data_IF_133046668149
#
_entry.id   IF_133046668149
#
_cell.length_a   1.000
_cell.length_b   1.000
_cell.length_c   1.000
_cell.angle_alpha   90.00
_cell.angle_beta   90.00
_cell.angle_gamma   90.00
#
_symmetry.space_group_name_H-M   'P 1'
#
loop_
_entity.id
_entity.type
_entity.pdbx_description
1 polymer ?
#
# COMPACT_ATOMS: atom_id res chain seq x y z
N UNK A 1 -9.71 -5.90 40.79
CA UNK A 1 -7.89 -5.94 39.90
C UNK A 1 -7.22 -6.83 39.57
N UNK A 2 -6.93 -7.54 39.08
CA UNK A 2 -6.29 -8.88 38.76
C UNK A 2 -6.10 -9.58 37.12
N UNK A 3 -5.93 -8.57 35.88
CA UNK A 3 -6.16 -8.95 34.45
C UNK A 3 -5.00 -8.27 33.32
N UNK A 4 -4.23 -7.90 33.92
CA UNK A 4 -3.30 -6.93 33.21
C UNK A 4 -1.68 -7.49 33.67
N UNK A 5 -1.23 -8.41 34.27
CA UNK A 5 -0.09 -8.68 34.43
C UNK A 5 0.77 -10.13 34.27
N UNK A 6 0.01 -11.11 33.08
CA UNK A 6 0.42 -12.32 33.28
C UNK A 6 0.86 -12.40 31.85
N UNK A 7 0.45 -11.92 30.74
CA UNK A 7 0.48 -12.07 29.30
C UNK A 7 2.10 -11.56 28.96
N UNK A 8 3.05 -10.95 29.42
CA UNK A 8 4.47 -10.16 28.77
C UNK A 8 5.25 -11.15 29.21
N UNK A 9 5.91 -12.16 29.99
CA UNK A 9 6.93 -12.85 30.73
C UNK A 9 7.05 -14.52 29.60
N UNK A 10 5.81 -15.28 29.37
CA UNK A 10 6.29 -16.41 29.35
C UNK A 10 6.25 -17.01 27.51
N UNK A 11 6.92 -16.04 26.71
CA UNK A 11 7.57 -15.99 25.50
C UNK A 11 9.29 -15.85 25.03
N UNK A 12 10.02 -15.93 26.27
CA UNK A 12 11.14 -15.95 26.33
C UNK A 12 11.77 -16.82 26.68
N UNK A 13 11.79 -18.09 26.24
CA UNK A 13 12.89 -19.10 26.78
C UNK A 13 12.34 -20.73 25.89
N UNK A 14 12.40 -20.55 25.08
CA UNK A 14 12.60 -22.36 24.60
C UNK A 14 13.91 -22.35 22.62
N UNK A 15 14.82 -22.83 23.20
CA UNK A 15 15.94 -23.34 22.31
C UNK A 15 16.17 -22.84 21.07
N UNK A 16 16.83 -21.86 20.59
CA UNK A 16 18.49 -22.21 21.06
C UNK A 16 18.42 -23.76 19.93
N UNK A 17 19.75 -23.78 19.30
CA UNK A 17 20.38 -25.09 18.43
C UNK A 17 19.45 -25.85 17.07
N UNK A 18 19.58 -25.89 16.11
CA UNK A 18 21.34 -26.46 15.33
C UNK A 18 20.70 -25.91 13.65
N UNK A 19 22.10 -25.06 13.85
CA UNK A 19 22.83 -25.03 12.68
C UNK A 19 23.04 -26.75 12.20
N UNK A 20 22.77 -27.22 10.80
CA UNK A 20 23.94 -28.06 9.92
C UNK A 20 23.58 -28.20 8.25
N UNK A 21 24.50 -27.84 7.62
CA UNK A 21 24.36 -28.05 6.04
C UNK A 21 24.28 -29.54 6.20
N UNK A 22 23.57 -30.61 4.92
CA UNK A 22 23.44 -31.35 4.51
C UNK A 22 23.15 -31.13 2.69
N UNK A 23 24.63 -30.86 1.93
CA UNK A 23 24.53 -30.88 0.67
C UNK A 23 24.15 -32.57 0.46
N UNK A 24 23.41 -32.21 -0.74
CA UNK A 24 22.65 -33.89 -1.57
C UNK A 24 23.15 -33.72 -2.97
N UNK A 25 23.55 -34.64 -3.11
CA UNK A 25 24.36 -35.12 -4.78
C UNK A 25 23.95 -34.39 -5.88
N UNK A 26 24.53 -34.15 -6.95
CA UNK A 26 24.28 -34.68 -8.37
C UNK A 26 24.06 -36.08 -8.62
N UNK A 27 23.05 -36.46 -9.48
CA UNK A 27 23.23 -37.12 -10.23
C UNK A 27 22.65 -36.65 -11.57
N UNK A 28 23.03 -37.34 -13.05
CA UNK A 28 22.60 -36.57 -14.52
C UNK A 28 21.87 -37.45 -15.00
N UNK A 29 20.57 -37.28 -14.83
CA UNK A 29 19.77 -37.94 -16.32
C UNK A 29 18.47 -37.23 -16.50
N UNK A 30 17.85 -37.39 -17.94
CA UNK A 30 16.67 -36.76 -17.99
C UNK A 30 16.64 -35.55 -18.38
N UNK A 31 16.76 -35.01 -19.08
CA UNK A 31 15.82 -33.32 -19.93
C UNK A 31 14.83 -33.31 -19.51
N UNK A 32 13.59 -32.86 -19.15
CA UNK A 32 12.04 -32.51 -19.64
C UNK A 32 12.49 -31.21 -20.94
N UNK A 33 12.21 -31.41 -21.59
CA UNK A 33 11.76 -30.80 -22.85
C UNK A 33 11.20 -29.48 -22.64
N UNK A 34 11.94 -28.43 -22.53
CA UNK A 34 11.31 -27.02 -22.24
C UNK A 34 9.60 -26.87 -22.83
N UNK A 35 9.08 -26.41 -22.51
CA UNK A 35 7.66 -26.08 -22.70
C UNK A 35 7.76 -24.90 -23.58
N UNK A 36 7.42 -23.86 -24.32
CA UNK A 36 7.63 -23.08 -24.96
C UNK A 36 7.16 -21.66 -23.90
N UNK A 37 7.53 -20.87 -23.34
CA UNK A 37 7.36 -19.87 -22.64
C UNK A 37 6.48 -18.80 -23.07
N UNK A 38 4.97 -19.34 -23.00
CA UNK A 38 3.95 -18.47 -23.50
C UNK A 38 4.74 -17.08 -23.43
N UNK A 39 5.21 -15.95 -24.53
CA UNK A 39 5.66 -14.83 -24.15
C UNK A 39 4.67 -13.72 -23.53
N UNK A 40 5.09 -13.74 -22.15
CA UNK A 40 3.82 -13.15 -21.06
C UNK A 40 4.01 -11.66 -21.84
N UNK A 41 2.62 -11.12 -22.69
CA UNK A 41 2.53 -9.79 -23.11
C UNK A 41 2.53 -8.91 -21.70
N UNK A 42 3.54 -7.90 -22.04
CA UNK A 42 4.13 -7.29 -20.97
C UNK A 42 2.72 -6.35 -20.83
N UNK A 43 1.84 -6.03 -20.16
CA UNK A 43 0.52 -5.24 -20.12
C UNK A 43 1.75 -3.96 -20.11
N UNK A 44 1.01 -2.82 -20.70
CA UNK A 44 2.23 -1.11 -20.56
C UNK A 44 1.70 -1.36 -18.48
N UNK A 45 2.67 -0.32 -18.55
CA UNK A 45 3.01 -0.09 -17.34
C UNK A 45 1.53 1.37 -16.61
N UNK A 46 0.95 0.83 -15.68
CA UNK A 46 -0.33 1.51 -15.13
C UNK A 46 0.59 3.33 -15.20
N UNK A 47 -0.97 4.04 -15.75
CA UNK A 47 -0.55 5.89 -15.56
C UNK A 47 -0.01 6.35 -13.78
N UNK A 48 0.64 7.26 -14.30
CA UNK A 48 1.51 7.89 -13.04
C UNK A 48 -0.17 8.34 -12.00
N UNK A 49 0.40 8.17 -10.94
CA UNK A 49 -0.93 8.66 -9.86
C UNK A 49 -0.66 10.43 -9.78
N UNK A 50 -1.97 10.91 -10.23
CA UNK A 50 -0.91 12.63 -10.07
C UNK A 50 -1.13 12.85 -8.40
N UNK A 51 -0.52 13.79 -7.99
CA UNK A 51 -0.54 14.48 -6.73
C UNK A 51 -1.37 15.25 -6.72
N UNK A 52 -2.19 15.75 -5.57
CA UNK A 52 -3.12 17.10 -5.44
C UNK A 52 -2.81 18.62 -5.26
N UNK A 53 -1.26 18.42 -5.11
CA UNK A 53 -0.89 19.81 -5.83
C UNK A 53 0.01 20.53 -6.87
N UNK A 54 -0.21 19.25 -7.99
CA UNK A 54 -0.33 19.29 -9.08
C UNK A 54 -1.89 19.85 -10.06
N UNK A 55 -2.75 19.39 -9.29
CA UNK A 55 -3.98 19.47 -10.15
C UNK A 55 -4.83 20.71 -9.75
N UNK A 56 -6.06 21.05 -10.68
CA UNK A 56 -6.63 22.10 -10.40
C UNK A 56 -7.84 21.58 -9.77
N UNK A 57 -8.21 23.07 -8.80
CA UNK A 57 -9.62 22.63 -7.75
C UNK A 57 -10.87 21.91 -8.81
N UNK A 58 -11.00 22.91 -9.80
CA UNK A 58 -11.47 21.49 -10.70
C UNK A 58 -12.01 20.68 -10.83
N UNK A 59 -10.23 19.98 -11.00
CA UNK A 59 -10.45 18.73 -11.60
C UNK A 59 -10.28 17.70 -10.29
N UNK A 60 -10.32 18.30 -8.91
CA UNK A 60 -10.30 17.78 -7.80
C UNK A 60 -12.17 17.61 -7.25
N UNK A 61 -12.73 18.67 -7.37
CA UNK A 61 -14.01 18.66 -7.09
C UNK A 61 -14.87 17.94 -8.52
N UNK A 62 -14.79 17.55 -9.82
CA UNK A 62 -14.94 17.13 -10.27
C UNK A 62 -14.98 15.20 -10.85
N UNK A 63 -13.62 14.70 -9.41
CA UNK A 63 -12.79 13.99 -9.54
C UNK A 63 -12.66 13.38 -10.67
N UNK A 64 -11.98 14.24 -11.89
CA UNK A 64 -11.29 13.48 -12.99
C UNK A 64 -10.49 12.63 -12.56
N UNK A 65 -9.85 12.94 -11.45
CA UNK A 65 -8.45 11.56 -11.33
C UNK A 65 -9.11 10.71 -10.42
N UNK A 66 -9.51 9.43 -10.46
CA UNK A 66 -10.29 8.44 -10.18
C UNK A 66 -8.87 8.20 -8.76
N UNK A 67 -7.80 7.79 -9.34
CA UNK A 67 -6.57 8.04 -7.98
C UNK A 67 -6.02 9.06 -8.13
N UNK A 68 -5.79 10.02 -6.90
CA UNK A 68 -4.74 10.72 -6.32
C UNK A 68 -4.01 11.20 -5.36
N UNK A 69 -3.01 11.16 -4.93
CA UNK A 69 -2.16 11.43 -3.70
C UNK A 69 -2.91 12.75 -3.44
N UNK A 70 -3.51 12.42 -1.80
CA UNK A 70 -4.14 13.62 -1.48
C UNK A 70 -3.58 13.78 0.12
N UNK A 71 -3.59 14.69 0.69
CA UNK A 71 -3.33 15.00 2.43
C UNK A 71 -4.50 14.12 3.06
N UNK A 72 -3.55 13.93 4.36
CA UNK A 72 -4.81 13.59 5.27
C UNK A 72 -3.88 13.58 6.19
N UNK A 73 -4.59 13.86 7.74
CA UNK A 73 -4.08 13.61 9.32
C UNK A 73 -3.86 12.69 9.91
N UNK A 74 -2.83 12.04 10.12
CA UNK A 74 -2.96 10.51 11.24
C UNK A 74 -2.54 11.01 12.40
N UNK A 75 -2.58 11.09 13.53
CA UNK A 75 -2.45 11.20 14.77
C UNK A 75 -1.44 12.73 14.94
N UNK A 76 -2.81 13.76 14.39
CA UNK A 76 -2.20 14.98 14.29
C UNK A 76 -0.45 15.43 13.58
N UNK A 77 -0.41 14.82 12.41
CA UNK A 77 1.04 14.74 11.47
C UNK A 77 0.28 14.58 10.42
N UNK A 78 0.39 15.89 9.06
CA UNK A 78 0.07 15.77 8.07
C UNK A 78 0.57 14.91 7.18
N UNK A 79 0.18 14.03 6.10
CA UNK A 79 0.27 12.92 5.79
C UNK A 79 0.00 12.68 3.64
N UNK A 80 0.69 12.28 3.24
CA UNK A 80 0.31 11.74 1.79
C UNK A 80 0.07 10.40 1.38
N UNK A 81 -1.68 10.25 1.10
CA UNK A 81 -1.82 8.97 0.16
C UNK A 81 -2.33 8.75 -0.63
N UNK A 82 -2.75 7.71 -1.43
CA UNK A 82 -2.84 7.50 -2.73
C UNK A 82 -4.95 7.31 -2.15
N UNK A 83 -5.74 8.04 -2.61
CA UNK A 83 -7.09 7.86 -2.51
C UNK A 83 -7.61 7.32 -3.63
N UNK A 84 -8.85 7.07 -3.67
CA UNK A 84 -9.70 6.58 -4.79
C UNK A 84 -11.37 7.48 -4.82
N UNK A 85 -11.69 8.19 -5.72
CA UNK A 85 -12.80 8.87 -6.03
C UNK A 85 -13.46 8.14 -6.13
N UNK A 86 -14.90 8.13 -5.01
CA UNK A 86 -16.14 7.82 -4.75
C UNK A 86 -17.03 8.59 -4.30
N UNK A 87 -18.16 9.06 -5.57
CA UNK A 87 -19.21 9.92 -5.38
C UNK A 87 -18.84 11.08 -4.26
N UNK A 88 -18.07 11.81 -4.72
CA UNK A 88 -17.48 13.16 -4.16
C UNK A 88 -16.85 13.27 -2.92
N UNK A 89 -15.85 12.10 -2.80
CA UNK A 89 -15.10 11.85 -1.74
C UNK A 89 -13.86 10.99 -1.98
N UNK A 90 -12.43 11.49 -1.62
CA UNK A 90 -11.33 10.76 -1.94
C UNK A 90 -11.36 9.59 -0.80
N UNK A 91 -11.35 8.81 -0.72
CA UNK A 91 -11.09 7.92 0.35
C UNK A 91 -9.40 7.06 0.10
N UNK A 92 -8.93 6.87 1.47
CA UNK A 92 -7.30 6.45 1.00
C UNK A 92 -7.18 4.23 1.81
N UNK A 93 -7.85 5.09 3.15
CA UNK A 93 -8.95 3.58 4.08
C UNK A 93 -10.08 4.05 4.04
N UNK A 94 -10.79 2.76 4.73
CA UNK A 94 -12.38 2.62 4.90
C UNK A 94 -12.75 4.10 5.94
N UNK A 95 -12.06 4.50 6.69
CA UNK A 95 -12.17 5.65 7.90
C UNK A 95 -11.45 7.18 7.41
N UNK A 96 -10.20 7.12 6.57
CA UNK A 96 -9.41 7.99 6.17
C UNK A 96 -9.74 8.25 4.52
N UNK A 97 -10.11 9.88 4.44
CA UNK A 97 -10.22 10.63 3.13
C UNK A 97 -10.51 11.53 3.35
N UNK A 98 -10.89 12.57 2.29
CA UNK A 98 -11.55 14.16 2.30
C UNK A 98 -12.46 14.25 1.45
N UNK A 99 -13.67 14.97 1.44
CA UNK A 99 -14.43 15.37 0.52
C UNK A 99 -13.95 16.23 -0.61
N UNK A 100 -14.42 15.45 -1.63
CA UNK A 100 -14.21 16.34 -3.21
C UNK A 100 -14.96 17.65 -3.79
N UNK A 101 -14.69 18.67 -2.70
CA UNK A 101 -15.40 20.11 -2.46
C UNK A 101 -14.63 21.19 -2.29
N UNK A 102 -14.93 21.93 -2.87
CA UNK A 102 -13.86 23.74 -2.67
C UNK A 102 -13.38 23.86 -1.57
N UNK A 103 -14.11 23.77 -0.67
CA UNK A 103 -13.49 24.30 0.89
C UNK A 103 -12.52 23.15 1.16
N UNK A 104 -12.56 21.79 0.67
CA UNK A 104 -11.84 20.93 1.34
C UNK A 104 -10.59 21.47 0.50
N UNK A 105 -10.69 21.32 -0.75
CA UNK A 105 -9.15 21.85 -1.38
C UNK A 105 -8.37 23.30 -1.34
N UNK A 106 -9.17 24.37 -1.44
CA UNK A 106 -8.57 25.36 -0.68
C UNK A 106 -8.11 25.64 0.90
N UNK A 107 -8.36 24.56 2.04
CA UNK A 107 -7.94 24.14 3.22
C UNK A 107 -6.41 23.50 3.01
N UNK A 108 -6.61 22.03 2.00
CA UNK A 108 -5.48 21.76 1.79
C UNK A 108 -4.48 22.72 1.17
N UNK A 109 -4.86 23.73 0.28
CA UNK A 109 -3.62 23.98 -0.77
C UNK A 109 -3.10 25.35 0.21
N UNK A 110 -3.65 25.47 1.22
CA UNK A 110 -3.42 27.08 2.22
C UNK A 110 -2.33 26.42 3.28
N UNK A 111 -2.21 24.84 3.62
CA UNK A 111 -1.29 24.06 4.61
C UNK A 111 0.01 23.75 4.17
#
# INVERSE_FOLDING_TARGET
>A
VEEQQKKKKKKKKKKKKKKKKIKKKRSPEAKPAAKPKASRVQAPPPPAIPHFNSISKADFISGKHKQLTIPYVDGGVQKYGVATYNSGRYTIIRDIGINADGATFDYWKGK
#
